data_IF_820865063809
#
_entry.id   IF_820865063809
#
_cell.length_a   1.000
_cell.length_b   1.000
_cell.length_c   1.000
_cell.angle_alpha   90.00
_cell.angle_beta   90.00
_cell.angle_gamma   90.00
#
_symmetry.space_group_name_H-M   'P 1'
#
loop_
_entity.id
_entity.type
_entity.pdbx_description
1 polymer ?
#
# COMPACT_ATOMS: atom_id res chain seq x y z
N UNK A 1 -2.53 23.65 11.94
CA UNK A 1 -3.94 23.06 11.65
C UNK A 1 -3.93 22.05 12.42
N UNK A 2 -5.22 21.40 13.25
CA UNK A 2 -5.37 20.67 13.85
C UNK A 2 -5.91 19.59 12.51
N UNK A 3 -5.44 18.36 12.48
CA UNK A 3 -6.06 17.41 11.80
C UNK A 3 -5.96 15.89 13.07
N UNK A 4 -6.82 15.62 12.23
CA UNK A 4 -7.34 13.91 13.37
C UNK A 4 -5.91 13.01 12.64
N UNK A 5 -5.95 12.44 13.73
CA UNK A 5 -4.81 11.09 12.63
C UNK A 5 -5.40 9.56 13.14
N UNK A 6 -4.77 8.46 13.33
CA UNK A 6 -5.33 7.86 13.27
C UNK A 6 -5.13 6.90 14.84
N UNK A 7 -4.38 7.83 15.53
CA UNK A 7 -4.38 7.97 17.41
C UNK A 7 -5.61 7.94 17.57
N UNK A 8 -6.36 9.06 16.96
CA UNK A 8 -8.06 9.39 17.23
C UNK A 8 -9.08 8.66 16.85
N UNK A 9 -9.02 7.63 16.61
CA UNK A 9 -9.93 6.55 16.41
C UNK A 9 -10.27 5.59 17.17
N UNK A 10 -11.04 5.14 17.53
CA UNK A 10 -11.74 4.28 18.34
C UNK A 10 -11.62 3.00 17.90
N UNK A 11 -11.39 1.99 19.01
CA UNK A 11 -11.81 0.51 18.53
C UNK A 11 -12.45 -0.06 17.46
N UNK A 12 -13.60 0.49 17.38
CA UNK A 12 -14.41 0.15 16.92
C UNK A 12 -14.77 0.70 15.63
N UNK A 13 -13.61 1.83 15.29
CA UNK A 13 -13.65 1.86 14.11
C UNK A 13 -12.30 1.43 13.25
N UNK A 14 -11.45 0.98 14.23
CA UNK A 14 -10.47 0.61 13.75
C UNK A 14 -10.56 -1.49 13.33
N UNK A 15 -11.05 -2.38 14.07
CA UNK A 15 -11.59 -3.57 14.24
C UNK A 15 -11.94 -4.24 13.06
N UNK A 16 -11.32 -4.86 12.32
CA UNK A 16 -12.16 -5.53 10.80
C UNK A 16 -12.46 -4.06 9.98
N UNK A 17 -12.37 -3.12 9.97
CA UNK A 17 -12.41 -1.70 9.22
C UNK A 17 -11.36 -2.12 8.24
N UNK A 18 -12.39 -1.81 6.91
CA UNK A 18 -11.28 -1.53 5.90
C UNK A 18 -10.57 -0.64 5.99
N UNK A 19 -8.96 -0.34 6.05
CA UNK A 19 -8.02 0.90 5.86
C UNK A 19 -7.70 1.18 5.08
N UNK A 20 -7.93 2.38 4.15
CA UNK A 20 -7.37 2.44 3.11
C UNK A 20 -5.64 3.46 3.18
N UNK A 21 -4.76 3.26 3.24
CA UNK A 21 -3.55 4.05 3.49
C UNK A 21 -2.35 4.08 1.94
N UNK A 22 -2.60 5.70 1.94
CA UNK A 22 -1.62 6.44 0.96
C UNK A 22 -0.45 6.29 1.77
N UNK A 23 0.68 5.97 1.35
CA UNK A 23 1.89 5.89 2.01
C UNK A 23 2.82 6.09 0.73
N UNK A 24 4.20 6.53 1.14
CA UNK A 24 5.46 6.86 0.41
C UNK A 24 5.94 5.64 0.40
N UNK A 25 6.24 4.71 -1.37
CA UNK A 25 7.11 3.61 -1.34
C UNK A 25 7.77 3.94 -2.70
N UNK A 26 8.18 5.14 -2.89
CA UNK A 26 8.43 5.83 -4.41
C UNK A 26 10.25 5.87 -3.91
N UNK A 27 10.50 4.28 -3.48
CA UNK A 27 11.69 3.75 -3.18
C UNK A 27 13.15 3.98 -4.42
N UNK A 28 14.41 3.62 -4.54
CA UNK A 28 15.08 3.59 -5.16
C UNK A 28 15.64 2.01 -5.56
N UNK A 29 15.36 1.61 -6.82
CA UNK A 29 15.32 0.42 -7.09
C UNK A 29 16.82 -0.02 -8.15
N UNK A 30 17.48 -1.23 -8.05
CA UNK A 30 18.67 -0.92 -8.82
C UNK A 30 18.11 -1.36 -10.67
N UNK A 31 18.78 -2.09 -11.88
CA UNK A 31 18.73 -2.70 -12.44
C UNK A 31 18.19 -4.27 -12.06
N UNK A 32 18.81 -4.74 -11.08
CA UNK A 32 18.38 -5.92 -11.04
C UNK A 32 16.85 -6.01 -10.14
N UNK A 33 16.34 -4.95 -10.52
CA UNK A 33 14.90 -4.78 -9.82
C UNK A 33 14.54 -4.84 -8.05
N UNK A 34 16.05 -4.47 -7.60
CA UNK A 34 16.27 -4.85 -5.83
C UNK A 34 16.25 -3.53 -5.26
N UNK A 35 15.53 -3.09 -4.01
CA UNK A 35 15.31 -2.07 -3.06
C UNK A 35 16.34 -1.70 -2.48
N UNK A 36 17.66 -0.67 -2.92
CA UNK A 36 18.97 0.18 -2.73
C UNK A 36 18.86 0.75 -1.28
N UNK A 37 17.79 1.16 -1.32
CA UNK A 37 17.58 1.63 0.05
C UNK A 37 15.79 2.25 0.53
N UNK A 38 15.79 1.47 1.59
CA UNK A 38 13.98 0.74 2.19
C UNK A 38 13.76 2.41 3.15
N UNK A 39 14.36 2.99 3.73
CA UNK A 39 14.08 4.04 4.70
C UNK A 39 12.62 4.64 4.62
N UNK A 40 11.83 4.51 3.63
CA UNK A 40 10.52 4.83 3.03
C UNK A 40 9.81 3.92 3.71
N UNK A 41 10.12 3.14 3.25
CA UNK A 41 9.16 1.70 3.35
C UNK A 41 9.23 1.67 5.71
N UNK A 42 10.38 1.27 5.89
CA UNK A 42 10.97 1.43 6.98
C UNK A 42 10.06 2.45 8.12
N UNK A 43 9.87 3.81 7.13
CA UNK A 43 9.23 5.38 7.89
C UNK A 43 7.86 4.86 8.28
N UNK A 44 6.78 3.70 7.42
CA UNK A 44 5.49 3.94 7.05
C UNK A 44 5.20 2.86 8.12
N UNK A 45 5.99 2.09 9.17
CA UNK A 45 5.62 1.03 9.58
C UNK A 45 5.05 0.97 10.79
N UNK A 46 5.44 1.99 11.49
CA UNK A 46 4.93 2.51 12.84
C UNK A 46 2.84 2.71 12.61
N UNK A 47 3.05 3.30 11.84
CA UNK A 47 1.20 3.49 10.98
C UNK A 47 0.73 2.01 10.69
N UNK A 48 1.45 1.14 9.62
CA UNK A 48 1.06 0.26 9.69
C UNK A 48 0.73 -1.29 10.56
N UNK A 49 1.81 -0.98 11.37
CA UNK A 49 2.00 -1.91 12.95
C UNK A 49 0.42 -1.43 13.84
N UNK A 50 0.74 -0.24 13.68
CA UNK A 50 -0.65 0.25 14.69
C UNK A 50 -2.09 -0.14 14.03
N UNK A 51 -2.09 -0.24 12.81
CA UNK A 51 -3.20 -0.62 12.24
C UNK A 51 -3.56 -2.26 12.41
N UNK A 52 -2.48 -2.25 12.07
CA UNK A 52 -2.54 -4.16 11.80
C UNK A 52 -2.85 -5.00 13.96
N UNK A 53 -1.97 -3.80 14.56
CA UNK A 53 -2.70 -4.09 16.35
C UNK A 53 -3.62 -4.22 16.27
N UNK A 54 -4.83 -3.37 16.39
CA UNK A 54 -5.89 -3.07 16.21
C UNK A 54 -6.78 -3.97 15.35
N UNK A 55 -6.36 -4.86 14.20
CA UNK A 55 -7.11 -5.92 13.56
C UNK A 55 -7.82 -5.16 12.77
N UNK A 56 -7.29 -3.73 12.37
CA UNK A 56 -7.88 -3.82 11.24
C UNK A 56 -7.20 -4.35 9.80
N UNK A 57 -8.04 -4.16 8.53
CA UNK A 57 -7.52 -4.97 7.14
C UNK A 57 -7.43 -3.51 6.64
N UNK A 58 -6.09 -3.59 6.10
CA UNK A 58 -4.69 -2.47 5.92
C UNK A 58 -4.60 -2.63 4.40
N UNK A 59 -5.36 -1.78 3.87
CA UNK A 59 -4.91 -1.53 1.93
C UNK A 59 -3.92 -0.93 1.49
N UNK A 60 -2.95 -0.88 1.41
CA UNK A 60 -1.58 -0.18 1.29
C UNK A 60 -1.92 1.00 -0.10
N UNK A 61 -1.77 1.90 -0.41
CA UNK A 61 -1.45 2.06 -1.80
C UNK A 61 -0.30 3.27 -1.77
N UNK A 62 0.68 3.33 -3.32
CA UNK A 62 1.45 3.98 -3.36
C UNK A 62 1.41 3.97 -4.87
N UNK A 63 2.81 5.00 -4.97
CA UNK A 63 3.30 5.37 -6.35
C UNK A 63 4.82 4.74 -6.63
N UNK A 64 5.18 4.40 -7.65
CA UNK A 64 6.55 3.84 -8.02
C UNK A 64 6.92 4.73 -8.62
N UNK A 65 8.20 5.74 -8.86
CA UNK A 65 8.61 6.15 -10.17
C UNK A 65 7.71 7.27 -10.72
N UNK A 66 8.11 7.48 -11.85
CA UNK A 66 6.88 8.03 -13.18
C UNK A 66 6.73 7.20 -14.58
N UNK A 67 5.97 5.92 -14.57
CA UNK A 67 5.21 5.36 -15.97
C UNK A 67 4.56 6.40 -16.57
N UNK A 68 3.76 7.45 -16.28
CA UNK A 68 3.16 8.12 -17.16
C UNK A 68 2.03 7.40 -17.86
N UNK A 69 0.97 6.99 -16.79
CA UNK A 69 0.04 6.14 -16.90
C UNK A 69 -0.34 5.35 -17.97
N UNK A 70 1.11 4.28 -18.00
CA UNK A 70 1.43 3.26 -18.69
C UNK A 70 2.03 2.08 -17.31
N UNK A 71 1.52 0.66 -17.84
CA UNK A 71 2.21 -0.57 -16.93
C UNK A 71 3.35 -0.05 -17.86
N UNK A 72 4.29 -0.38 -16.51
CA UNK A 72 5.72 -0.55 -16.92
C UNK A 72 6.74 -1.37 -16.27
N UNK A 73 7.12 -2.78 -16.39
CA UNK A 73 6.94 -4.47 -15.50
C UNK A 73 8.39 -3.29 -14.40
N UNK A 74 9.40 -2.35 -14.76
CA UNK A 74 10.61 -2.38 -13.89
C UNK A 74 10.31 -1.37 -12.62
N UNK A 75 8.79 -0.47 -12.76
CA UNK A 75 8.00 0.34 -11.52
C UNK A 75 7.01 -0.42 -11.13
N UNK A 76 6.53 -1.97 -11.37
CA UNK A 76 5.82 -2.63 -9.93
C UNK A 76 5.92 -2.65 -9.10
N UNK A 77 5.03 -2.53 -8.10
CA UNK A 77 5.40 -2.73 -6.61
C UNK A 77 5.76 -3.88 -5.66
N UNK A 78 6.04 -4.72 -6.81
CA UNK A 78 6.54 -6.26 -6.44
C UNK A 78 7.89 -6.87 -5.68
N UNK A 79 8.56 -6.03 -5.56
CA UNK A 79 9.78 -5.54 -4.80
C UNK A 79 9.73 -5.33 -3.28
N UNK A 80 9.03 -3.81 -3.52
CA UNK A 80 8.39 -3.55 -2.13
C UNK A 80 7.30 -4.22 -1.55
N UNK A 81 6.27 -5.05 -2.14
CA UNK A 81 5.42 -5.91 -1.57
C UNK A 81 6.77 -6.58 -0.19
N UNK A 82 7.13 -7.56 -1.20
CA UNK A 82 8.51 -8.05 -0.84
C UNK A 82 8.94 -8.11 0.44
N UNK A 83 10.08 -6.73 0.19
CA UNK A 83 10.76 -5.99 1.44
C UNK A 83 9.60 -6.01 2.64
N UNK A 84 8.36 -4.71 2.76
CA UNK A 84 7.34 -4.93 3.43
C UNK A 84 6.65 -6.36 4.17
N UNK A 85 7.13 -7.37 3.53
CA UNK A 85 6.97 -8.79 4.05
C UNK A 85 7.76 -9.25 4.54
N UNK A 86 9.02 -9.04 5.02
CA UNK A 86 10.35 -9.35 5.22
C UNK A 86 10.44 -7.99 6.95
N UNK A 87 10.04 -7.01 6.59
CA UNK A 87 9.83 -6.03 7.85
C UNK A 87 9.18 -6.09 8.33
N UNK A 88 8.12 -6.84 8.30
CA UNK A 88 6.09 -7.03 8.87
C UNK A 88 6.58 -8.22 9.54
N UNK A 89 7.55 -9.20 9.12
CA UNK A 89 7.79 -10.33 9.50
C UNK A 89 6.16 -11.32 9.29
N UNK A 90 5.30 -10.79 8.17
CA UNK A 90 4.26 -11.52 8.06
C UNK A 90 3.93 -11.12 6.24
N UNK A 91 3.19 -12.39 5.80
CA UNK A 91 2.63 -12.44 4.10
C UNK A 91 2.19 -10.67 4.14
N UNK A 92 2.12 -10.04 2.76
CA UNK A 92 1.57 -8.93 2.68
C UNK A 92 1.41 -9.40 1.03
N UNK A 93 0.21 -9.62 0.92
CA UNK A 93 -0.61 -9.87 -0.67
C UNK A 93 -0.74 -8.76 -1.36
N UNK A 94 0.21 -8.80 -2.67
CA UNK A 94 0.31 -7.95 -3.69
C UNK A 94 -0.80 -8.19 -4.91
N UNK A 95 -1.76 -7.30 -5.10
CA UNK A 95 -2.68 -7.33 -6.09
C UNK A 95 -1.76 -6.41 -7.32
N UNK A 96 -2.07 -7.19 -9.15
CA UNK A 96 -1.57 -6.60 -10.12
C UNK A 96 -2.07 -5.57 -10.61
N UNK A 97 -3.03 -4.72 -10.05
CA UNK A 97 -4.16 -3.50 -10.09
C UNK A 97 -4.02 -3.22 -9.04
N UNK A 98 -4.38 -1.72 -9.03
CA UNK A 98 -5.12 -0.80 -8.21
C UNK A 98 -6.86 -0.89 -8.43
N UNK A 99 -7.50 -1.20 -9.41
CA UNK A 99 -8.77 -0.65 -9.23
C UNK A 99 -9.45 -2.59 -10.04
N UNK A 100 -10.96 -2.53 -10.15
CA UNK A 100 -11.62 -3.57 -11.25
C UNK A 100 -11.25 -4.59 -10.08
N UNK A 101 -12.02 -5.66 -10.18
CA UNK A 101 -13.26 -6.82 -9.96
C UNK A 101 -11.91 -8.03 -8.88
N UNK A 102 -10.53 -8.10 -9.54
CA UNK A 102 -9.92 -8.43 -8.85
C UNK A 102 -9.34 -7.77 -7.32
N UNK A 103 -9.15 -6.64 -7.70
CA UNK A 103 -9.08 -5.64 -6.25
C UNK A 103 -10.10 -6.06 -5.34
N UNK A 104 -11.50 -5.81 -5.57
CA UNK A 104 -12.76 -5.96 -4.84
C UNK A 104 -12.61 -7.39 -4.57
N UNK A 105 -12.53 -8.28 -5.35
CA UNK A 105 -12.55 -10.01 -4.71
C UNK A 105 -11.42 -10.27 -3.82
N UNK A 106 -9.94 -9.55 -3.60
CA UNK A 106 -8.62 -9.64 -2.77
C UNK A 106 -9.57 -9.03 -1.60
N UNK A 107 -9.64 -7.70 -1.66
CA UNK A 107 -9.95 -7.13 -0.25
C UNK A 107 -11.61 -7.39 0.74
N UNK A 108 -12.40 -8.29 -0.29
CA UNK A 108 -14.01 -8.28 0.40
C UNK A 108 -13.20 -9.90 1.42
N UNK A 109 -12.16 -10.57 0.44
CA UNK A 109 -12.03 -11.88 1.16
C UNK A 109 -10.68 -11.42 2.35
N UNK A 110 -10.00 -10.03 2.70
CA UNK A 110 -9.31 -9.61 3.61
C UNK A 110 -9.53 -10.64 4.83
N UNK A 111 -8.63 -11.23 5.57
CA UNK A 111 -8.65 -11.41 7.19
C UNK A 111 -8.09 -10.21 7.99
N UNK A 112 -8.57 -9.84 9.19
CA UNK A 112 -8.56 -8.71 10.15
C UNK A 112 -6.90 -8.91 10.56
N UNK A 113 -6.27 -7.80 10.69
CA UNK A 113 -4.87 -7.93 10.80
C UNK A 113 -3.77 -7.86 9.04
N UNK A 114 -4.30 -8.43 8.36
CA UNK A 114 -3.67 -8.54 7.57
C UNK A 114 -3.96 -7.32 6.32
N UNK A 115 -2.67 -7.56 5.60
CA UNK A 115 -1.63 -6.42 5.00
C UNK A 115 -2.06 -6.84 3.19
N UNK A 116 -3.00 -5.76 2.20
CA UNK A 116 -2.59 -5.45 0.57
C UNK A 116 -2.31 -4.56 0.42
N UNK A 117 -1.30 -5.04 -0.88
CA UNK A 117 -0.73 -3.26 -1.00
C UNK A 117 -1.27 -3.67 -2.77
N UNK A 118 -1.55 -2.33 -2.85
CA UNK A 118 -2.58 -2.34 -4.54
C UNK A 118 -1.43 -1.70 -5.63
N UNK A 119 -0.95 -2.24 -6.44
CA UNK A 119 -0.32 -1.82 -7.65
C UNK A 119 0.10 -0.40 -7.71
N UNK A 120 1.20 -0.07 -8.41
CA UNK A 120 1.42 1.15 -8.75
C UNK A 120 0.20 2.19 -9.25
N UNK A 121 -0.13 3.38 -8.27
CA UNK A 121 -1.48 4.20 -8.67
C UNK A 121 -1.14 4.82 -10.40
N UNK A 122 0.54 5.40 -10.91
CA UNK A 122 1.25 6.06 -11.53
C UNK A 122 0.69 5.17 -12.59
N UNK A 123 0.27 4.33 -13.04
CA UNK A 123 -0.09 3.06 -14.11
C UNK A 123 -1.23 3.73 -14.75
N UNK A 124 -2.00 4.11 -14.03
CA UNK A 124 -3.65 5.17 -14.55
C UNK A 124 -3.12 6.45 -14.75
N UNK A 125 -3.38 6.88 -15.58
CA UNK A 125 -3.09 8.42 -15.88
C UNK A 125 -4.31 9.68 -15.57
N UNK A 126 -5.13 8.85 -14.69
CA UNK A 126 -6.15 9.77 -13.72
C UNK A 126 -5.67 10.19 -12.53
N UNK A 127 -4.67 9.14 -11.99
CA UNK A 127 -3.86 9.16 -10.68
C UNK A 127 -2.92 10.57 -10.24
N UNK A 128 -2.66 11.29 -11.46
CA UNK A 128 -1.93 12.53 -11.87
C UNK A 128 -2.92 13.87 -12.28
N UNK A 129 -3.85 13.16 -13.07
CA UNK A 129 -4.89 14.47 -13.18
C UNK A 129 -5.77 14.79 -12.36
N UNK A 130 -5.74 13.70 -10.92
CA UNK A 130 -6.80 13.81 -10.03
C UNK A 130 -8.21 13.51 -10.23
N UNK A 131 -8.53 12.91 -11.30
CA UNK A 131 -10.03 12.62 -11.56
C UNK A 131 -10.82 12.17 -10.60
N UNK A 132 -11.61 12.98 -10.52
CA UNK A 132 -13.52 12.48 -9.66
C UNK A 132 -13.85 11.21 -10.00
N UNK A 133 -13.64 10.78 -11.08
CA UNK A 133 -13.73 9.32 -11.60
C UNK A 133 -12.96 8.02 -11.64
#
# INVERSE_FOLDING_TARGET
MQKKTVKDLSENQLVGKRIMVRVDFNVPINEELEITNDTRIKAALPTINYLISHQAKVILMSHLGRPKGKVVEKLRLDPVAKRLSELLKQDVKKVNDCIGEEVEKAILNMQKGKVILLENLRFYSEEEKNNPE
#
